data_IF_868378629941
#
_entry.id   IF_868378629941
#
_cell.length_a   1.000
_cell.length_b   1.000
_cell.length_c   1.000
_cell.angle_alpha   90.00
_cell.angle_beta   90.00
_cell.angle_gamma   90.00
#
_symmetry.space_group_name_H-M   'P 1'
#
loop_
_entity.id
_entity.type
_entity.pdbx_description
1 polymer ?
#
# COMPACT_ATOMS: atom_id res chain seq x y z
N UNK A 1 -8.32 13.26 -15.20
CA UNK A 1 -6.69 14.10 -14.88
C UNK A 1 -6.58 13.24 -13.21
N UNK A 2 -5.02 13.13 -13.51
CA UNK A 2 -5.19 12.83 -12.18
C UNK A 2 -4.37 13.65 -11.07
N UNK A 3 -4.44 13.34 -9.66
CA UNK A 3 -4.16 14.30 -9.01
C UNK A 3 -2.56 14.16 -8.53
N UNK A 4 -1.99 14.97 -8.33
CA UNK A 4 -0.43 14.83 -8.43
C UNK A 4 0.27 15.28 -6.94
N UNK A 5 1.15 15.16 -6.12
CA UNK A 5 1.43 15.74 -4.74
C UNK A 5 1.63 17.21 -4.40
N UNK A 6 1.77 18.09 -5.76
CA UNK A 6 1.73 19.25 -6.00
C UNK A 6 0.08 19.57 -6.15
N UNK A 7 -1.24 19.19 -5.96
CA UNK A 7 -2.34 19.53 -6.11
C UNK A 7 -2.22 19.83 -4.34
N UNK A 8 -1.58 19.14 -3.42
CA UNK A 8 -2.13 19.54 -2.10
C UNK A 8 -1.76 20.89 -1.74
N UNK A 9 -3.54 21.49 -1.07
CA UNK A 9 -2.68 22.69 -0.57
C UNK A 9 -4.17 23.10 -0.23
N UNK A 10 -4.30 24.48 -0.18
CA UNK A 10 -5.24 25.20 0.79
C UNK A 10 -6.52 25.73 -0.73
N UNK A 11 -7.80 25.56 -0.90
CA UNK A 11 -8.35 25.89 -2.05
C UNK A 11 -9.24 26.68 -1.33
N UNK A 12 -9.26 27.83 -2.04
CA UNK A 12 -10.12 29.02 -1.80
C UNK A 12 -11.40 29.50 -3.00
N UNK A 13 -12.39 29.27 -2.54
CA UNK A 13 -14.06 29.45 -3.57
C UNK A 13 -14.52 31.27 -2.68
N UNK A 14 -14.46 32.08 -3.23
CA UNK A 14 -14.85 33.32 -3.15
C UNK A 14 -16.02 33.52 -3.88
N UNK A 15 -17.22 34.15 -3.36
CA UNK A 15 -18.22 34.43 -4.15
C UNK A 15 -18.29 35.69 -3.31
N UNK A 16 -19.43 36.19 -4.02
CA UNK A 16 -19.27 38.23 -3.83
C UNK A 16 -19.62 38.36 -2.21
N UNK A 17 -19.64 38.09 -1.43
CA UNK A 17 -20.14 38.14 0.07
C UNK A 17 -19.41 37.05 0.64
N UNK A 18 -18.96 35.98 0.64
CA UNK A 18 -18.68 34.86 1.37
C UNK A 18 -17.44 34.36 0.33
N UNK A 19 -16.41 33.24 1.31
CA UNK A 19 -14.98 32.69 1.23
C UNK A 19 -15.21 31.94 1.95
N UNK A 20 -15.05 30.64 1.16
CA UNK A 20 -15.16 29.46 1.95
C UNK A 20 -13.48 28.46 1.65
N UNK A 21 -13.30 27.72 2.73
CA UNK A 21 -11.63 27.90 2.66
C UNK A 21 -11.38 26.44 3.05
N UNK A 22 -11.08 25.19 1.71
CA UNK A 22 -11.12 24.03 2.33
C UNK A 22 -9.66 23.38 1.77
N UNK A 23 -8.91 22.07 2.95
CA UNK A 23 -7.66 22.05 2.49
C UNK A 23 -7.03 20.95 1.67
N UNK A 24 -6.87 20.57 0.83
CA UNK A 24 -6.52 18.91 -0.06
C UNK A 24 -5.54 18.72 0.28
N UNK A 25 -5.56 17.26 0.67
CA UNK A 25 -4.43 16.50 1.08
C UNK A 25 -4.55 15.29 0.44
N UNK A 26 -3.44 15.67 -1.06
CA UNK A 26 -3.15 14.79 -1.78
C UNK A 26 -2.25 13.40 -0.83
N UNK A 27 -2.82 12.02 -0.32
CA UNK A 27 -1.84 11.02 -0.13
C UNK A 27 -1.11 10.15 -1.02
N UNK A 28 0.04 9.50 -1.37
CA UNK A 28 0.54 8.66 -2.11
C UNK A 28 -0.20 7.48 -2.31
N UNK A 29 -0.56 6.60 -2.95
CA UNK A 29 -0.84 5.50 -3.14
C UNK A 29 0.83 4.50 -3.04
N UNK A 30 0.51 3.80 -1.67
CA UNK A 30 1.69 2.09 -1.30
C UNK A 30 1.70 1.41 -2.54
N UNK A 31 2.77 1.66 -2.80
CA UNK A 31 3.18 0.37 -3.88
C UNK A 31 4.50 -0.48 -3.74
N UNK A 32 4.35 -1.90 -4.27
CA UNK A 32 5.33 -2.82 -3.81
C UNK A 32 6.25 -2.34 -4.79
N UNK A 33 7.55 -1.90 -4.10
CA UNK A 33 8.83 -1.34 -4.60
C UNK A 33 9.84 -2.74 -5.14
N UNK A 34 9.79 -3.76 -4.49
CA UNK A 34 10.37 -5.04 -5.12
C UNK A 34 9.04 -6.07 -4.68
N UNK A 35 8.86 -6.65 -5.79
CA UNK A 35 7.79 -8.09 -6.12
C UNK A 35 8.59 -9.24 -5.37
N UNK A 36 7.45 -9.75 -5.47
CA UNK A 36 7.55 -11.63 -5.20
C UNK A 36 8.52 -12.18 -6.42
N UNK A 37 8.97 -12.84 -5.94
CA UNK A 37 10.46 -13.84 -6.87
C UNK A 37 10.29 -15.53 -6.66
N UNK A 38 10.43 -15.65 -7.37
CA UNK A 38 10.54 -16.95 -7.53
C UNK A 38 11.27 -17.62 -6.81
N UNK A 39 11.00 -19.15 -5.75
CA UNK A 39 12.14 -19.16 -4.77
C UNK A 39 12.00 -20.69 -5.58
N UNK A 40 12.82 -21.94 -5.23
CA UNK A 40 13.06 -23.31 -5.28
C UNK A 40 13.63 -23.58 -3.77
N UNK A 41 13.44 -24.24 -3.43
CA UNK A 41 13.62 -25.20 -2.23
C UNK A 41 13.71 -26.68 -2.19
N UNK A 42 14.48 -27.19 -1.42
CA UNK A 42 14.44 -28.62 -1.11
C UNK A 42 13.18 -29.06 0.10
N UNK A 43 12.53 -30.09 -0.22
CA UNK A 43 11.39 -30.82 -0.15
C UNK A 43 12.07 -30.62 1.87
N UNK A 44 11.21 -29.99 2.97
CA UNK A 44 11.88 -30.21 4.30
C UNK A 44 12.12 -28.80 4.71
N UNK A 45 12.57 -28.14 3.71
CA UNK A 45 13.01 -26.76 4.11
C UNK A 45 12.37 -25.36 4.25
N UNK A 46 11.77 -24.40 4.60
CA UNK A 46 11.19 -23.45 4.91
C UNK A 46 11.54 -22.66 3.43
N UNK A 47 10.09 -21.75 2.77
CA UNK A 47 10.01 -21.08 1.77
C UNK A 47 9.67 -19.74 2.25
N UNK A 48 10.67 -18.84 2.22
CA UNK A 48 10.53 -17.31 2.61
C UNK A 48 10.47 -16.25 1.40
N UNK A 49 9.41 -15.65 1.24
CA UNK A 49 8.80 -14.37 0.41
C UNK A 49 8.87 -13.31 1.07
N UNK A 50 8.92 -12.25 0.46
CA UNK A 50 9.41 -11.12 1.35
C UNK A 50 8.96 -10.10 -0.19
N UNK A 51 8.28 -8.62 0.53
CA UNK A 51 7.82 -7.68 -0.49
C UNK A 51 8.42 -6.29 0.44
N UNK A 52 8.98 -5.24 -0.66
CA UNK A 52 9.23 -4.29 -0.20
C UNK A 52 8.42 -3.33 -0.64
N UNK A 53 7.55 -2.69 0.40
CA UNK A 53 6.65 -1.33 0.05
C UNK A 53 7.30 -0.08 0.47
N UNK A 54 6.41 0.95 -0.62
CA UNK A 54 6.63 2.28 -0.77
C UNK A 54 6.94 3.07 0.47
N UNK A 55 6.18 2.90 1.29
CA UNK A 55 5.83 3.50 2.89
C UNK A 55 6.00 2.22 3.84
N UNK A 56 6.57 2.79 5.07
CA UNK A 56 6.56 2.03 6.21
C UNK A 56 5.36 2.40 7.30
N UNK A 57 5.37 1.13 8.13
CA UNK A 57 3.97 1.42 8.85
C UNK A 57 2.74 0.99 8.16
N UNK A 58 2.87 0.11 7.39
CA UNK A 58 1.55 -0.47 6.83
C UNK A 58 1.65 -2.22 7.53
N UNK A 59 0.37 -2.36 8.08
CA UNK A 59 0.39 -3.60 8.82
C UNK A 59 -0.42 -4.55 8.15
N UNK A 60 -0.98 -4.18 7.28
CA UNK A 60 -2.40 -4.88 6.87
C UNK A 60 -1.93 -5.72 5.57
N UNK A 61 -1.05 -6.37 5.23
CA UNK A 61 -0.70 -7.07 4.41
C UNK A 61 -1.06 -8.28 4.08
N UNK A 62 -1.70 -8.92 3.46
CA UNK A 62 -2.53 -10.20 2.80
C UNK A 62 -1.61 -10.97 1.73
N UNK A 63 -1.63 -12.54 2.19
CA UNK A 63 -0.73 -13.34 1.18
C UNK A 63 -1.65 -14.62 0.61
N UNK A 64 -1.35 -14.55 -0.42
CA UNK A 64 -2.77 -15.38 -1.35
C UNK A 64 -1.74 -16.62 -1.76
N UNK A 65 -2.13 -17.59 -2.16
CA UNK A 65 -1.55 -18.82 -2.26
C UNK A 65 -2.71 -19.16 -3.84
N UNK A 66 -2.71 -19.17 -4.84
CA UNK A 66 -3.94 -18.91 -5.73
C UNK A 66 -4.54 -18.13 -5.90
N UNK A 67 -6.24 -19.05 -5.38
CA UNK A 67 -7.23 -18.03 -4.72
C UNK A 67 -7.64 -18.77 -3.63
N UNK A 68 -6.92 -18.93 -2.45
CA UNK A 68 -6.68 -18.85 -1.28
C UNK A 68 -5.93 -17.95 -0.52
N UNK A 69 -6.43 -17.21 0.45
CA UNK A 69 -5.77 -16.24 1.36
C UNK A 69 -5.22 -17.25 2.77
N UNK A 70 -4.40 -17.04 2.73
CA UNK A 70 -3.36 -17.70 4.27
C UNK A 70 -3.79 -16.73 5.15
N UNK A 71 -3.84 -17.94 6.09
CA UNK A 71 -4.00 -17.47 7.52
C UNK A 71 -2.86 -17.88 7.91
N UNK A 72 -2.72 -17.02 8.70
CA UNK A 72 -1.56 -16.99 10.19
C UNK A 72 -1.94 -18.44 10.83
N UNK A 73 -1.02 -19.32 10.28
CA UNK A 73 -1.02 -20.64 11.21
C UNK A 73 0.77 -21.19 11.67
N UNK A 74 1.05 -22.34 11.87
CA UNK A 74 1.84 -23.05 11.84
C UNK A 74 2.80 -23.68 10.89
N UNK A 75 1.67 -23.49 9.46
CA UNK A 75 2.70 -23.51 8.12
C UNK A 75 2.78 -22.54 7.29
N UNK A 76 2.29 -21.20 7.92
CA UNK A 76 2.46 -19.70 7.05
C UNK A 76 3.04 -18.77 8.66
N UNK A 77 3.52 -19.46 9.57
CA UNK A 77 4.07 -18.38 10.58
C UNK A 77 5.58 -17.37 10.19
N UNK A 78 5.70 -16.61 10.27
CA UNK A 78 6.87 -15.88 10.46
C UNK A 78 7.39 -15.94 11.63
#
# INVERSE_FOLDING_TARGET
HKLMMEDSGEYICETGSGKSIATLTVKEHVRIVQELSDITVMTGKDAIFEVELSHSGITNGEWWLGDNLLQNNDLNQM
#
